data_IF_788466380890
#
_entry.id   IF_788466380890
#
_cell.length_a   1.000
_cell.length_b   1.000
_cell.length_c   1.000
_cell.angle_alpha   90.00
_cell.angle_beta   90.00
_cell.angle_gamma   90.00
#
_symmetry.space_group_name_H-M   'P 1'
#
loop_
_entity.id
_entity.type
_entity.pdbx_description
1 polymer ?
#
# COMPACT_ATOMS: atom_id res chain seq x y z
N UNK A 1 -9.01 -5.22 11.88
CA UNK A 1 -9.04 -3.52 12.65
C UNK A 1 -7.78 -3.08 12.24
N UNK A 2 -7.38 -2.00 12.22
CA UNK A 2 -6.20 -1.62 11.93
C UNK A 2 -4.74 -2.16 12.80
N UNK A 3 -3.96 -2.68 12.41
CA UNK A 3 -2.99 -3.30 13.16
C UNK A 3 -1.72 -2.09 12.38
N UNK A 4 -1.56 -1.67 11.51
CA UNK A 4 -0.35 -0.73 11.10
C UNK A 4 -0.52 0.40 10.03
N UNK A 5 -0.05 1.54 10.47
CA UNK A 5 0.20 2.95 9.41
C UNK A 5 0.73 3.00 8.48
N UNK A 6 0.60 3.01 6.93
CA UNK A 6 0.93 3.20 6.19
C UNK A 6 1.45 4.51 6.02
N UNK A 7 2.83 5.34 5.58
CA UNK A 7 2.60 6.86 5.63
C UNK A 7 3.04 6.78 3.77
N UNK A 8 2.23 7.26 2.84
CA UNK A 8 2.32 7.34 1.80
C UNK A 8 2.08 6.09 0.71
N UNK A 9 2.25 6.09 -0.60
CA UNK A 9 2.88 4.98 -1.32
C UNK A 9 3.31 5.41 -2.45
N UNK A 10 4.48 4.34 -2.47
CA UNK A 10 5.16 4.80 -3.73
C UNK A 10 6.26 5.86 -3.80
N UNK A 11 6.83 6.51 -2.56
CA UNK A 11 7.27 8.30 -2.66
C UNK A 11 8.68 7.87 -3.66
N UNK A 12 8.70 7.27 -4.16
CA UNK A 12 10.06 7.44 -5.25
C UNK A 12 9.31 6.99 -6.75
N UNK A 13 8.06 7.34 -6.80
CA UNK A 13 7.46 7.01 -8.26
C UNK A 13 6.56 8.11 -8.54
N UNK A 14 7.04 8.97 -9.71
CA UNK A 14 6.22 9.90 -9.74
C UNK A 14 4.71 10.32 -9.97
N UNK A 15 4.29 9.08 -10.41
CA UNK A 15 2.75 8.80 -10.61
C UNK A 15 2.51 8.94 -8.25
N UNK A 16 2.93 8.97 -7.95
CA UNK A 16 2.53 9.29 -6.32
C UNK A 16 3.31 10.57 -5.49
N UNK A 17 4.28 10.62 -6.11
CA UNK A 17 5.14 11.88 -5.26
C UNK A 17 5.80 12.86 -6.44
N UNK A 18 5.72 14.04 -6.47
CA UNK A 18 6.60 14.80 -7.65
C UNK A 18 7.64 15.27 -7.79
N UNK A 19 9.18 14.26 -8.00
CA UNK A 19 10.20 14.92 -8.00
C UNK A 19 10.51 16.06 -8.81
N UNK A 20 9.99 16.97 -9.65
CA UNK A 20 10.13 17.98 -9.99
C UNK A 20 9.65 19.36 -9.11
N UNK A 21 9.22 18.94 -8.49
CA UNK A 21 8.72 20.14 -7.03
C UNK A 21 9.75 19.53 -5.56
N UNK A 22 9.91 18.56 -5.69
CA UNK A 22 10.94 17.96 -4.56
C UNK A 22 12.09 16.63 -4.70
N UNK A 23 12.61 16.97 -6.02
CA UNK A 23 14.09 16.63 -6.26
C UNK A 23 14.92 15.56 -5.83
N UNK A 24 14.71 16.07 -4.15
CA UNK A 24 16.42 15.33 -3.20
C UNK A 24 15.02 14.84 -2.38
N UNK A 25 13.81 14.49 -2.29
CA UNK A 25 12.66 14.22 -1.09
C UNK A 25 12.89 14.84 0.13
N UNK A 26 12.96 15.91 0.17
CA UNK A 26 13.39 17.02 1.43
C UNK A 26 11.81 16.99 1.66
N UNK A 27 10.91 17.81 1.12
CA UNK A 27 9.63 17.77 1.40
C UNK A 27 8.78 16.21 1.92
N UNK A 28 8.83 15.45 1.10
CA UNK A 28 8.68 14.47 1.74
C UNK A 28 9.30 13.94 3.18
N UNK A 29 10.24 13.65 3.20
CA UNK A 29 11.26 13.51 4.66
C UNK A 29 10.32 14.09 5.54
N UNK A 30 10.23 15.26 5.69
CA UNK A 30 9.58 16.13 6.40
C UNK A 30 8.20 16.05 6.82
N UNK A 31 7.42 15.50 5.80
CA UNK A 31 6.14 15.44 5.75
C UNK A 31 6.00 13.99 6.59
N UNK A 32 6.69 13.15 6.06
CA UNK A 32 6.61 11.72 6.55
C UNK A 32 6.88 11.77 8.14
N UNK A 33 8.50 12.47 8.93
CA UNK A 33 8.25 12.15 9.81
C UNK A 33 7.27 12.93 10.88
N UNK A 34 6.35 14.33 10.53
CA UNK A 34 5.85 14.97 10.92
C UNK A 34 3.98 14.20 11.21
N UNK A 35 3.99 13.58 9.80
CA UNK A 35 2.34 12.12 10.13
C UNK A 35 2.89 11.50 10.97
N UNK A 36 4.57 10.19 10.87
CA UNK A 36 5.17 9.74 12.04
C UNK A 36 4.40 9.87 12.98
N UNK A 37 5.13 11.50 13.67
CA UNK A 37 4.75 11.66 15.03
C UNK A 37 3.45 12.20 15.83
N UNK A 38 2.50 12.33 14.97
CA UNK A 38 1.24 12.84 14.23
C UNK A 38 0.36 11.24 15.11
N UNK A 39 1.27 9.97 14.40
CA UNK A 39 0.21 8.98 14.58
C UNK A 39 0.90 8.17 15.54
N UNK A 40 2.42 8.45 16.19
CA UNK A 40 3.06 8.25 17.51
C UNK A 40 2.21 8.77 18.68
N UNK A 41 1.83 9.70 18.39
CA UNK A 41 0.82 10.30 19.74
C UNK A 41 -0.05 9.98 19.79
N UNK A 42 -1.03 9.67 18.46
CA UNK A 42 -2.56 8.91 18.31
C UNK A 42 -2.44 7.44 19.04
N UNK A 43 -1.40 6.79 18.70
CA UNK A 43 -1.95 5.38 19.14
C UNK A 43 -0.04 5.35 18.77
N UNK A 44 0.39 4.98 20.35
CA UNK A 44 2.14 4.90 20.02
C UNK A 44 2.61 3.01 19.72
N UNK A 45 1.78 2.41 20.04
CA UNK A 45 1.42 1.13 19.85
C UNK A 45 1.48 0.68 18.41
N UNK A 46 1.08 1.47 17.42
CA UNK A 46 0.84 1.20 16.43
C UNK A 46 1.85 1.28 15.33
N UNK A 47 2.53 0.16 14.57
CA UNK A 47 3.63 0.17 13.85
C UNK A 47 3.87 1.17 12.52
N UNK A 48 4.16 2.14 12.22
CA UNK A 48 4.33 2.91 11.26
C UNK A 48 5.50 2.57 10.37
N UNK A 49 4.46 2.57 8.69
CA UNK A 49 5.39 1.98 8.14
C UNK A 49 5.76 3.15 6.87
N UNK A 50 6.92 2.92 6.26
CA UNK A 50 7.18 4.25 5.50
C UNK A 50 6.50 3.32 3.85
N UNK A 51 6.28 3.94 3.32
CA UNK A 51 5.27 4.04 1.99
C UNK A 51 6.25 2.56 0.90
N UNK A 52 5.62 1.81 0.51
CA UNK A 52 6.28 1.14 -0.13
C UNK A 52 6.87 1.62 -1.07
N UNK A 53 8.10 1.33 -1.42
CA UNK A 53 8.68 1.75 -2.82
C UNK A 53 8.92 0.83 -4.03
N UNK A 54 8.71 1.72 -4.95
CA UNK A 54 8.68 1.11 -6.56
C UNK A 54 9.42 2.01 -7.61
N UNK A 55 10.28 1.60 -8.52
CA UNK A 55 11.08 0.78 -7.89
C UNK A 55 11.49 0.35 -6.57
N UNK A 56 12.33 -1.22 -6.04
CA UNK A 56 13.05 -0.76 -5.16
C UNK A 56 14.36 -0.43 -5.55
N UNK A 57 14.79 0.85 -4.57
CA UNK A 57 15.78 1.38 -4.54
C UNK A 57 16.75 1.44 -3.46
N UNK A 58 17.95 0.61 -2.75
CA UNK A 58 18.54 1.08 -1.55
C UNK A 58 19.21 2.26 -1.49
N UNK A 59 19.38 3.13 -2.49
CA UNK A 59 19.46 4.71 -2.05
C UNK A 59 19.16 5.49 -2.18
N UNK A 60 17.48 5.49 -2.91
CA UNK A 60 16.16 5.67 -1.70
C UNK A 60 16.26 5.90 -0.26
N UNK A 61 16.08 4.38 -0.06
CA UNK A 61 15.95 4.11 1.52
C UNK A 61 17.44 5.20 2.68
N UNK A 62 18.89 5.24 1.65
CA UNK A 62 19.79 5.74 2.29
C UNK A 62 19.13 7.19 2.39
N UNK A 63 18.82 7.43 1.56
CA UNK A 63 18.66 9.41 1.21
C UNK A 63 17.59 9.63 2.29
N UNK A 64 16.64 9.04 2.59
CA UNK A 64 15.64 8.87 3.33
C UNK A 64 16.04 8.76 4.86
N UNK A 65 17.30 7.79 5.26
CA UNK A 65 17.71 7.31 6.31
C UNK A 65 19.04 8.85 6.94
N UNK A 66 19.79 9.30 5.92
CA UNK A 66 20.28 10.36 5.95
C UNK A 66 19.38 11.49 6.98
N UNK A 67 17.83 11.87 6.43
CA UNK A 67 16.78 12.83 6.53
C UNK A 67 16.38 12.50 7.85
N UNK A 68 16.43 11.50 8.43
CA UNK A 68 16.30 11.08 9.91
C UNK A 68 15.05 10.24 9.66
N UNK A 69 14.54 9.76 8.44
CA UNK A 69 12.97 9.23 8.38
C UNK A 69 12.75 8.09 9.37
N UNK A 70 13.78 7.11 8.49
CA UNK A 70 14.49 5.49 9.00
C UNK A 70 14.32 5.70 11.06
N UNK A 71 14.52 6.67 11.97
CA UNK A 71 13.96 6.98 13.67
C UNK A 71 13.03 7.19 13.62
N UNK A 72 11.76 7.64 12.81
CA UNK A 72 10.37 7.86 12.92
C UNK A 72 9.19 6.93 12.41
N UNK A 73 10.10 5.95 11.60
CA UNK A 73 9.63 4.45 11.50
C UNK A 73 9.94 3.11 11.66
N UNK A 74 8.71 1.97 12.12
CA UNK A 74 9.36 0.73 11.92
C UNK A 74 9.49 -0.34 11.21
N UNK A 75 8.79 -0.55 10.29
CA UNK A 75 9.37 -0.76 9.03
C UNK A 75 9.49 0.25 7.76
N UNK A 76 10.30 -0.56 6.80
CA UNK A 76 10.29 -0.08 5.17
C UNK A 76 9.56 -1.32 4.42
N UNK A 77 9.16 -0.51 3.40
CA UNK A 77 8.02 -1.71 2.28
C UNK A 77 8.41 -1.76 1.29
N UNK A 78 8.35 -2.46 0.51
CA UNK A 78 9.06 -2.53 -1.14
C UNK A 78 7.60 -3.32 -1.94
N UNK A 79 7.50 -2.49 -2.99
CA UNK A 79 6.73 -3.32 -4.37
C UNK A 79 7.54 -3.40 -5.08
N UNK A 80 7.14 -5.11 -5.86
CA UNK A 80 7.70 -5.59 -7.10
C UNK A 80 6.08 -6.30 -8.22
N UNK A 81 6.71 -5.75 -9.27
CA UNK A 81 5.63 -6.38 -10.25
C UNK A 81 7.16 -6.78 -11.43
N UNK A 82 8.11 -8.08 -11.59
CA UNK A 82 8.46 -8.33 -12.38
C UNK A 82 8.46 -8.86 -13.57
N UNK A 83 7.15 -9.20 -13.79
CA UNK A 83 6.31 -9.37 -15.10
C UNK A 83 5.57 -8.03 -15.73
N UNK A 84 5.93 -6.69 -15.35
CA UNK A 84 4.77 -6.34 -15.47
C UNK A 84 5.60 -4.62 -16.11
N UNK A 85 6.52 -3.92 -15.09
CA UNK A 85 6.80 -2.75 -14.90
C UNK A 85 8.37 -2.81 -14.34
N UNK A 86 8.36 -3.67 -13.73
CA UNK A 86 10.07 -3.66 -12.77
C UNK A 86 11.02 -4.36 -14.15
N UNK A 87 12.07 -3.88 -14.20
CA UNK A 87 13.26 -4.18 -15.10
C UNK A 87 14.29 -5.47 -14.27
N UNK A 88 13.43 -6.18 -13.37
CA UNK A 88 14.43 -7.65 -12.95
C UNK A 88 13.06 -8.40 -12.74
N UNK A 89 13.77 -9.98 -13.10
CA UNK A 89 13.30 -10.92 -13.14
C UNK A 89 12.94 -11.74 -11.44
N UNK A 90 11.43 -12.31 -11.83
CA UNK A 90 10.40 -12.94 -10.75
C UNK A 90 11.80 -13.67 -9.99
N UNK A 91 12.77 -14.27 -9.99
CA UNK A 91 14.04 -15.07 -9.29
C UNK A 91 14.96 -14.18 -8.26
N UNK A 92 15.00 -12.64 -9.16
CA UNK A 92 15.88 -11.72 -8.29
C UNK A 92 15.06 -11.15 -6.72
N UNK A 93 13.75 -11.65 -6.59
CA UNK A 93 12.87 -11.44 -5.12
C UNK A 93 13.89 -11.31 -4.02
N UNK A 94 14.81 -12.47 -3.72
CA UNK A 94 15.54 -12.83 -2.64
C UNK A 94 16.26 -11.69 -2.34
N UNK A 95 17.82 -11.27 -3.50
CA UNK A 95 18.22 -10.47 -4.00
C UNK A 95 18.00 -9.28 -3.76
N UNK A 96 16.93 -8.61 -3.96
CA UNK A 96 15.56 -7.20 -3.78
C UNK A 96 15.74 -7.04 -2.60
N UNK A 97 14.95 -8.08 -1.81
CA UNK A 97 15.06 -8.21 -0.24
C UNK A 97 16.62 -7.69 0.72
N UNK A 98 17.21 -8.66 0.08
CA UNK A 98 19.13 -8.31 0.40
C UNK A 98 20.02 -6.97 -0.03
N UNK A 99 19.61 -6.61 -0.60
CA UNK A 99 20.10 -5.37 -1.35
C UNK A 99 19.32 -3.75 -0.50
N UNK A 100 17.91 -4.52 0.31
CA UNK A 100 17.85 -3.14 1.23
C UNK A 100 17.80 -3.94 2.76
N UNK A 101 18.40 -4.92 2.59
CA UNK A 101 18.65 -5.31 4.13
C UNK A 101 20.05 -4.65 4.69
N UNK A 102 20.54 -4.89 3.30
CA UNK A 102 22.21 -4.18 3.42
C UNK A 102 22.30 -2.36 3.86
N UNK A 103 21.42 -1.93 3.98
CA UNK A 103 21.05 -0.52 4.10
C UNK A 103 20.12 -0.20 5.51
N UNK A 104 19.38 -1.04 5.49
CA UNK A 104 18.63 -0.79 6.93
C UNK A 104 18.26 -2.21 7.95
N UNK A 105 17.90 -1.72 9.19
CA UNK A 105 18.32 -3.17 9.91
C UNK A 105 16.39 -3.09 10.25
N UNK A 106 15.67 -2.32 9.65
CA UNK A 106 14.12 -2.32 10.03
C UNK A 106 13.78 -3.66 9.15
N UNK A 107 12.52 -4.33 10.06
CA UNK A 107 11.76 -5.35 8.96
C UNK A 107 11.71 -4.78 8.00
N UNK A 108 11.45 -5.34 6.81
CA UNK A 108 10.77 -5.26 5.33
C UNK A 108 9.82 -6.08 5.05
N UNK A 109 8.80 -5.17 4.86
CA UNK A 109 7.58 -6.26 4.02
C UNK A 109 7.54 -5.55 2.28
N UNK A 110 6.65 -7.18 2.04
CA UNK A 110 6.30 -6.93 0.30
C UNK A 110 4.72 -6.20 0.51
N UNK A 111 4.38 -4.95 0.72
CA UNK A 111 3.30 -4.53 0.59
C UNK A 111 1.98 -4.27 -0.41
N UNK A 112 2.84 -4.33 -2.04
CA UNK A 112 2.27 -4.72 -3.31
C UNK A 112 3.27 -5.90 -3.90
N UNK A 113 2.57 -6.78 -4.46
CA UNK A 113 3.38 -7.78 -5.25
C UNK A 113 1.72 -8.28 -6.50
N UNK A 114 2.83 -7.86 -7.86
CA UNK A 114 1.59 -8.66 -8.49
C UNK A 114 1.74 -8.90 -10.23
N UNK A 115 0.72 -9.93 -10.61
CA UNK A 115 0.83 -10.31 -12.10
C UNK A 115 -0.13 -9.93 -12.70
N UNK A 116 -0.05 -9.38 -13.62
CA UNK A 116 -1.14 -8.80 -14.52
C UNK A 116 -1.65 -10.06 -15.42
N UNK A 117 -2.48 -10.48 -15.90
CA UNK A 117 -3.18 -10.87 -17.22
C UNK A 117 -3.76 -10.92 -18.05
N UNK A 118 -2.54 -9.04 -18.42
CA UNK A 118 -2.87 -8.67 -20.01
C UNK A 118 -2.73 -9.49 -20.78
N UNK A 119 -1.57 -10.02 -20.95
CA UNK A 119 -1.30 -11.71 -22.03
C UNK A 119 -1.96 -12.88 -21.76
N UNK A 120 -2.29 -13.76 -20.78
CA UNK A 120 -2.70 -14.27 -20.83
C UNK A 120 -3.02 -14.63 -18.89
N UNK A 121 -3.89 -15.51 -18.25
CA UNK A 121 -4.48 -15.30 -17.18
C UNK A 121 -3.35 -16.70 -16.26
N UNK A 122 -3.32 -17.73 -17.07
CA UNK A 122 -1.83 -18.65 -16.72
C UNK A 122 -0.98 -18.00 -16.32
N UNK A 123 -0.33 -16.80 -16.49
CA UNK A 123 0.43 -15.96 -16.51
C UNK A 123 0.46 -15.59 -15.06
N UNK A 124 -0.96 -15.28 -14.36
CA UNK A 124 -0.52 -15.23 -12.78
C UNK A 124 -1.05 -16.10 -12.03
N UNK A 125 -1.52 -17.11 -12.34
CA UNK A 125 -1.24 -18.07 -11.85
C UNK A 125 0.70 -18.82 -11.34
N UNK A 126 1.13 -19.07 -12.49
CA UNK A 126 2.54 -19.43 -12.68
C UNK A 126 3.36 -18.21 -11.71
N UNK A 127 2.63 -17.01 -12.01
CA UNK A 127 3.84 -16.11 -10.87
C UNK A 127 3.11 -15.94 -9.83
N UNK A 128 1.76 -15.64 -9.30
CA UNK A 128 1.63 -16.54 -7.94
C UNK A 128 2.25 -17.45 -7.05
N UNK A 129 2.11 -18.64 -7.58
CA UNK A 129 2.92 -19.61 -6.82
C UNK A 129 4.63 -19.06 -6.72
N UNK A 130 5.02 -18.92 -7.95
CA UNK A 130 6.02 -18.83 -7.74
C UNK A 130 6.68 -17.70 -6.47
N UNK A 131 5.67 -16.12 -6.90
CA UNK A 131 6.22 -15.35 -5.61
C UNK A 131 5.76 -15.78 -4.24
N UNK A 132 4.90 -16.95 -3.64
CA UNK A 132 4.46 -17.64 -2.89
C UNK A 132 6.22 -18.13 -2.47
N UNK A 133 6.42 -19.06 -3.26
CA UNK A 133 7.60 -19.77 -3.02
C UNK A 133 8.49 -19.01 -2.76
N UNK A 134 9.08 -17.73 -3.18
CA UNK A 134 10.13 -17.11 -3.16
C UNK A 134 10.00 -15.88 -1.71
N UNK A 135 8.89 -15.38 -1.48
CA UNK A 135 8.92 -14.54 -0.50
C UNK A 135 8.06 -15.11 0.78
N UNK A 136 7.07 -15.91 0.80
CA UNK A 136 6.62 -16.89 2.09
C UNK A 136 8.12 -17.32 2.85
N UNK A 137 7.85 -16.83 4.07
CA UNK A 137 9.29 -16.95 5.02
C UNK A 137 10.34 -16.33 5.15
N UNK A 138 10.21 -15.69 4.11
CA UNK A 138 11.17 -14.45 3.78
C UNK A 138 11.62 -13.16 3.97
N UNK A 139 10.44 -12.70 4.29
CA UNK A 139 9.30 -11.33 5.02
C UNK A 139 8.16 -11.50 5.78
N UNK A 140 8.29 -10.91 6.81
CA UNK A 140 7.02 -10.97 8.07
C UNK A 140 5.80 -10.60 7.14
N UNK A 141 5.38 -9.68 6.32
CA UNK A 141 3.86 -9.72 5.27
C UNK A 141 4.51 -9.42 4.02
N UNK A 142 3.73 -10.15 3.36
CA UNK A 142 2.98 -9.44 1.99
C UNK A 142 1.62 -9.81 1.67
N UNK A 143 1.66 -8.59 0.55
CA UNK A 143 0.09 -8.14 -0.01
C UNK A 143 0.38 -8.38 -1.49
N UNK A 144 -0.78 -9.53 -2.26
CA UNK A 144 -1.04 -9.29 -3.32
C UNK A 144 -1.72 -8.86 -3.83
N UNK A 145 -1.48 -7.91 -4.82
CA UNK A 145 -1.75 -7.16 -5.86
C UNK A 145 -2.82 -7.60 -6.84
N UNK A 146 -4.31 -7.69 -6.72
CA UNK A 146 -4.89 -7.19 -6.30
C UNK A 146 -6.11 -8.37 -6.01
N UNK A 147 -7.29 -7.85 -5.19
CA UNK A 147 -8.69 -8.94 -5.44
C UNK A 147 -9.39 -8.72 -6.73
N UNK A 148 -9.96 -7.43 -7.25
CA UNK A 148 -10.17 -7.20 -8.14
C UNK A 148 -9.86 -6.53 -9.32
N UNK A 149 -9.84 -6.63 -10.41
CA UNK A 149 -9.18 -6.09 -11.90
C UNK A 149 -10.01 -4.49 -11.84
N UNK A 150 -8.68 -3.22 -12.11
CA UNK A 150 -9.16 -2.23 -12.58
C UNK A 150 -10.35 -1.72 -13.54
N UNK A 151 -11.73 -1.36 -13.10
CA UNK A 151 -12.96 -0.99 -14.46
C UNK A 151 -12.22 -0.02 -15.74
N UNK A 152 -12.39 -0.91 -16.32
CA UNK A 152 -11.84 -0.18 -17.64
C UNK A 152 -12.66 1.24 -17.73
N UNK A 153 -13.92 1.47 -17.36
CA UNK A 153 -14.63 2.90 -17.32
C UNK A 153 -13.65 4.10 -16.38
N UNK A 154 -12.74 3.39 -15.66
CA UNK A 154 -12.30 4.10 -14.35
C UNK A 154 -10.62 4.34 -14.93
N UNK A 155 -10.64 6.21 -14.78
CA UNK A 155 -9.09 6.36 -14.57
C UNK A 155 -7.83 5.54 -14.47
N UNK A 156 -6.93 5.36 -14.37
CA UNK A 156 -5.87 4.52 -13.94
C UNK A 156 -5.27 5.82 -13.44
N UNK A 157 -5.61 6.69 -12.34
CA UNK A 157 -5.33 8.06 -11.39
C UNK A 157 -3.88 8.03 -11.65
N UNK A 158 -3.06 7.47 -11.22
CA UNK A 158 -1.69 7.55 -11.42
C UNK A 158 -1.38 7.37 -12.33
N UNK A 159 -1.74 7.05 -13.68
CA UNK A 159 -0.34 6.36 -14.82
C UNK A 159 -1.59 7.60 -16.20
N UNK A 160 -0.12 7.59 -17.06
CA UNK A 160 0.08 8.26 -18.47
C UNK A 160 0.14 7.55 -19.85
N UNK A 161 -1.04 7.57 -19.89
CA UNK A 161 -1.47 6.14 -21.06
C UNK A 161 -0.38 6.39 -22.30
N UNK A 162 -0.18 7.69 -22.89
CA UNK A 162 0.73 8.08 -23.87
C UNK A 162 2.22 7.81 -23.43
N UNK A 163 2.47 8.10 -22.32
CA UNK A 163 3.93 7.49 -21.92
C UNK A 163 4.51 5.91 -21.48
N UNK A 164 2.98 5.33 -21.36
CA UNK A 164 3.32 4.35 -21.05
C UNK A 164 3.38 3.07 -21.71
N UNK A 165 3.16 3.29 -23.26
CA UNK A 165 2.70 2.42 -23.83
C UNK A 165 2.07 0.82 -23.39
N UNK A 166 2.15 -0.33 -23.44
CA UNK A 166 1.30 -1.53 -23.30
C UNK A 166 1.05 -1.47 -21.93
N UNK A 167 2.06 -1.12 -21.22
CA UNK A 167 2.28 -1.50 -19.71
C UNK A 167 1.06 -0.70 -19.06
N UNK A 168 0.72 0.89 -19.85
CA UNK A 168 -0.58 1.63 -19.22
C UNK A 168 -1.35 0.32 -19.11
N UNK A 169 -2.13 -0.68 -19.76
CA UNK A 169 -3.30 -1.74 -19.94
C UNK A 169 -3.45 -2.89 -19.01
N UNK A 170 -1.34 -2.98 -18.21
CA UNK A 170 -1.46 -4.00 -17.27
C UNK A 170 -2.19 -3.85 -16.01
N UNK A 171 -2.31 -2.05 -15.51
CA UNK A 171 -3.29 -1.93 -14.79
C UNK A 171 -4.99 -2.54 -14.31
N UNK A 172 -5.07 -2.56 -15.87
CA UNK A 172 -6.52 -2.96 -15.89
C UNK A 172 -6.91 -4.40 -15.07
N UNK A 173 -5.79 -5.73 -15.50
CA UNK A 173 -6.14 -6.93 -15.40
C UNK A 173 -4.95 -7.26 -14.11
N UNK A 174 -4.75 -6.63 -12.93
CA UNK A 174 -4.15 -7.22 -11.71
C UNK A 174 -4.91 -8.17 -10.93
N UNK A 175 -6.08 -8.25 -10.78
CA UNK A 175 -7.04 -8.75 -10.09
C UNK A 175 -6.96 -10.10 -10.15
N UNK A 176 -7.83 -10.94 -8.51
CA UNK A 176 -7.72 -12.44 -9.04
C UNK A 176 -8.88 -12.35 -9.41
N UNK A 177 -10.13 -11.70 -9.27
CA UNK A 177 -11.39 -11.42 -9.88
C UNK A 177 -11.23 -10.40 -11.00
N UNK A 178 -12.34 -11.05 -12.10
CA UNK A 178 -12.34 -9.53 -13.39
C UNK A 178 -13.26 -8.41 -12.50
N UNK A 179 -13.50 -7.67 -13.54
CA UNK A 179 -14.20 -6.41 -13.12
C UNK A 179 -15.55 -6.50 -12.96
N UNK A 180 -16.33 -7.91 -13.34
CA UNK A 180 -17.85 -8.12 -13.07
C UNK A 180 -17.61 -8.80 -11.60
N UNK A 181 -16.46 -9.40 -11.04
CA UNK A 181 -16.67 -10.66 -9.85
C UNK A 181 -16.23 -12.02 -10.39
N UNK A 182 -16.46 -12.22 -11.73
CA UNK A 182 -15.88 -13.84 -12.33
C UNK A 182 -14.60 -14.01 -11.82
N UNK A 183 -14.38 -15.02 -10.89
CA UNK A 183 -13.26 -15.71 -10.51
C UNK A 183 -12.28 -15.78 -12.08
N UNK A 184 -10.85 -15.58 -11.86
CA UNK A 184 -9.55 -16.18 -12.54
C UNK A 184 -8.72 -17.27 -12.21
N UNK A 185 -8.20 -18.04 -13.35
CA UNK A 185 -7.65 -19.25 -12.72
C UNK A 185 -6.38 -18.83 -11.12
N UNK A 186 -6.09 -18.10 -11.73
CA UNK A 186 -5.24 -17.77 -10.43
C UNK A 186 -5.98 -17.31 -8.66
N UNK A 187 -7.58 -17.58 -8.84
CA UNK A 187 -7.97 -17.29 -7.53
C UNK A 187 -7.67 -18.36 -6.43
N UNK A 188 -7.82 -19.82 -7.45
CA UNK A 188 -7.93 -21.16 -6.62
C UNK A 188 -6.54 -21.51 -5.77
N UNK A 189 -5.02 -21.08 -6.68
CA UNK A 189 -3.85 -21.47 -6.13
C UNK A 189 -3.61 -20.01 -4.92
N UNK A 190 -4.52 -18.58 -5.44
CA UNK A 190 -4.17 -17.66 -4.07
C UNK A 190 -4.82 -17.99 -3.18
N UNK A 191 -5.94 -18.86 -2.87
CA UNK A 191 -7.02 -19.88 -1.50
C UNK A 191 -5.61 -20.24 -0.89
N UNK A 192 -4.98 -21.27 -1.57
CA UNK A 192 -4.03 -22.08 -1.01
C UNK A 192 -2.67 -21.17 0.22
N UNK A 193 -2.50 -20.28 -0.34
CA UNK A 193 -2.12 -19.11 0.82
C UNK A 193 -2.15 -17.84 1.13
N UNK A 194 -3.46 -17.50 1.21
CA UNK A 194 -4.36 -16.70 1.83
C UNK A 194 -3.78 -16.06 3.10
N UNK A 195 -3.85 -17.24 3.99
CA UNK A 195 -3.82 -17.01 5.32
C UNK A 195 -2.09 -16.67 5.57
N UNK A 196 -1.68 -16.99 4.91
CA UNK A 196 -0.11 -16.10 4.96
C UNK A 196 0.32 -14.82 4.10
N UNK A 197 -0.29 -15.16 3.16
CA UNK A 197 -0.35 -14.01 1.93
C UNK A 197 -1.18 -12.67 2.21
N UNK A 198 -1.83 -12.07 2.17
CA UNK A 198 -2.74 -10.95 2.01
C UNK A 198 -3.12 -10.29 0.90
N UNK A 199 -3.93 -9.24 0.97
CA UNK A 199 -4.75 -8.69 -0.33
C UNK A 199 -3.84 -7.12 0.15
N UNK A 200 -3.51 -6.51 -1.31
CA UNK A 200 -3.76 -4.96 -1.26
C UNK A 200 -5.10 -4.82 -2.22
N UNK A 201 -5.72 -4.31 -1.70
CA UNK A 201 -7.06 -3.82 -2.42
C UNK A 201 -7.43 -2.05 -1.84
N UNK A 202 -7.10 -1.40 -2.75
CA UNK A 202 -7.42 -0.22 -2.90
C UNK A 202 -9.24 -0.08 -3.15
N UNK A 203 -10.03 0.65 -2.25
CA UNK A 203 -11.17 1.14 -2.37
C UNK A 203 -11.67 2.92 -2.71
N UNK A 204 -11.92 2.70 -4.34
CA UNK A 204 -12.30 3.81 -4.04
C UNK A 204 -13.21 4.61 -3.01
N UNK A 205 -13.41 5.91 -3.50
CA UNK A 205 -14.63 6.73 -2.78
C UNK A 205 -15.54 6.07 -3.25
N UNK A 206 -16.86 5.88 -1.94
CA UNK A 206 -17.78 5.01 -2.39
C UNK A 206 -17.92 3.65 -3.41
N UNK A 207 -17.13 2.93 -3.14
CA UNK A 207 -16.88 1.38 -4.45
C UNK A 207 -18.02 0.51 -3.63
N UNK A 208 -19.03 0.54 -4.42
CA UNK A 208 -19.88 -0.29 -4.75
C UNK A 208 -19.38 -1.61 -4.65
N UNK A 209 -18.09 -2.20 -4.55
CA UNK A 209 -17.75 -3.40 -4.37
C UNK A 209 -17.31 -4.01 -3.11
N UNK A 210 -17.22 -2.86 -1.99
CA UNK A 210 -16.87 -3.05 -1.09
C UNK A 210 -17.65 -4.58 -0.39
N UNK A 211 -18.35 -4.30 -0.31
CA UNK A 211 -19.28 -5.98 0.89
C UNK A 211 -19.15 -7.46 -0.29
N UNK A 212 -19.24 -7.58 -1.55
CA UNK A 212 -18.82 -8.43 -2.32
C UNK A 212 -17.51 -8.85 -2.26
N UNK A 213 -16.46 -7.53 -2.37
CA UNK A 213 -15.23 -8.02 -2.01
C UNK A 213 -14.78 -8.72 -0.68
N UNK A 214 -15.70 -8.30 0.82
CA UNK A 214 -15.05 -8.69 2.44
C UNK A 214 -15.47 -9.96 2.09
N UNK A 215 -16.73 -10.58 1.33
CA UNK A 215 -17.33 -11.97 1.30
C UNK A 215 -16.46 -12.59 0.41
N UNK A 216 -15.80 -12.48 -0.45
CA UNK A 216 -14.21 -12.91 -1.11
C UNK A 216 -13.34 -13.20 0.09
N UNK A 217 -12.91 -11.69 0.46
CA UNK A 217 -11.38 -12.38 0.89
C UNK A 217 -11.94 -13.32 2.42
N UNK A 218 -13.26 -13.03 3.15
CA UNK A 218 -13.37 -14.33 4.14
C UNK A 218 -13.60 -15.62 3.74
N UNK A 219 -14.38 -15.91 2.25
CA UNK A 219 -14.44 -16.96 2.12
C UNK A 219 -12.69 -17.71 1.07
N UNK A 220 -11.87 -16.78 1.13
CA UNK A 220 -10.76 -16.92 0.62
C UNK A 220 -9.61 -17.61 1.60
N UNK A 221 -10.13 -17.16 3.07
CA UNK A 221 -9.42 -17.42 4.47
C UNK A 221 -8.51 -15.77 4.49
N UNK A 222 -8.60 -14.74 3.93
CA UNK A 222 -7.88 -13.51 3.96
C UNK A 222 -7.61 -13.23 5.59
N UNK A 223 -6.71 -12.91 5.82
CA UNK A 223 -6.22 -12.94 7.73
C UNK A 223 -5.89 -10.96 7.39
N UNK A 224 -5.10 -10.47 6.44
CA UNK A 224 -4.50 -9.37 6.49
C UNK A 224 -4.52 -8.69 5.34
N UNK A 225 -4.77 -7.32 5.16
CA UNK A 225 -5.58 -6.58 4.26
C UNK A 225 -4.45 -5.14 4.20
N UNK A 226 -4.29 -4.96 3.17
CA UNK A 226 -3.91 -3.35 2.98
C UNK A 226 -4.73 -2.87 1.83
N UNK A 227 -5.03 -1.79 2.64
CA UNK A 227 -5.95 -0.83 1.96
C UNK A 227 -5.61 0.84 2.54
N UNK A 228 -6.33 1.96 1.66
CA UNK A 228 -6.22 3.19 2.02
C UNK A 228 -7.36 4.27 2.51
N UNK A 229 -6.99 4.82 3.67
CA UNK A 229 -7.65 6.36 3.64
C UNK A 229 -7.20 7.31 2.70
N UNK A 230 -7.69 8.63 1.41
CA UNK A 230 -7.32 9.03 1.14
C UNK A 230 -7.57 10.78 1.79
N UNK A 231 -6.79 11.13 1.93
CA UNK A 231 -6.62 12.72 2.57
C UNK A 231 -7.57 13.78 1.70
N UNK A 232 -6.86 13.57 -0.02
CA UNK A 232 -7.84 14.15 -1.20
C UNK A 232 -9.04 14.17 -0.46
N UNK A 233 -9.59 12.24 -0.49
CA UNK A 233 -10.99 12.50 -0.44
C UNK A 233 -11.99 12.58 0.95
N UNK A 234 -10.89 13.06 1.85
CA UNK A 234 -11.45 13.72 3.25
C UNK A 234 -12.01 15.15 3.26
N UNK A 235 -11.96 16.02 1.92
CA UNK A 235 -12.73 16.98 1.22
C UNK A 235 -13.69 16.93 0.51
N UNK A 236 -14.51 15.84 -0.21
CA UNK A 236 -15.37 14.96 -0.02
C UNK A 236 -16.68 15.37 0.50
N UNK A 237 -17.93 15.36 0.19
CA UNK A 237 -18.86 15.45 1.31
C UNK A 237 -19.38 13.69 1.42
N UNK A 238 -19.64 13.98 3.10
CA UNK A 238 -19.83 12.74 3.84
C UNK A 238 -18.28 11.89 3.74
N UNK A 239 -17.51 12.31 3.45
CA UNK A 239 -15.91 11.69 3.64
C UNK A 239 -16.04 10.87 4.73
N UNK A 240 -16.31 10.97 6.24
CA UNK A 240 -15.91 10.48 6.96
C UNK A 240 -17.31 9.41 7.15
N UNK A 241 -18.35 9.05 6.70
CA UNK A 241 -19.28 8.40 6.80
C UNK A 241 -18.91 7.19 6.05
N UNK A 242 -18.69 7.14 4.66
CA UNK A 242 -17.49 6.42 4.03
C UNK A 242 -16.62 6.14 4.52
N UNK A 243 -15.54 6.18 5.04
CA UNK A 243 -14.49 6.26 5.90
C UNK A 243 -15.11 5.20 6.58
N UNK A 244 -15.94 5.81 7.83
CA UNK A 244 -16.22 4.57 8.36
C UNK A 244 -17.40 3.06 7.99
N UNK A 245 -17.81 3.51 7.04
CA UNK A 245 -18.72 2.23 6.46
C UNK A 245 -17.26 1.22 5.74
N UNK A 246 -16.57 1.99 5.45
CA UNK A 246 -14.99 1.03 5.34
C UNK A 246 -14.20 0.35 6.12
N UNK A 247 -14.13 0.95 7.60
CA UNK A 247 -13.84 0.63 8.82
C UNK A 247 -14.35 -0.62 9.22
N UNK A 248 -16.05 -0.10 9.36
CA UNK A 248 -16.73 -0.86 9.96
C UNK A 248 -16.59 -2.49 9.44
N UNK A 249 -16.96 -2.55 7.34
CA UNK A 249 -16.96 -3.63 7.00
C UNK A 249 -15.69 -4.23 6.86
N UNK A 250 -14.31 -4.02 7.33
CA UNK A 250 -13.05 -4.29 7.42
C UNK A 250 -12.46 -4.79 8.65
N UNK A 251 -13.56 -5.03 9.63
CA UNK A 251 -13.58 -4.94 11.14
C UNK A 251 -12.54 -6.55 11.27
N UNK A 252 -13.07 -7.49 10.32
CA UNK A 252 -12.59 -9.04 10.95
C UNK A 252 -11.27 -9.00 9.70
N UNK A 253 -10.27 -7.94 9.56
CA UNK A 253 -9.46 -8.30 9.16
C UNK A 253 -8.34 -7.40 9.97
N UNK A 254 -6.63 -7.91 10.09
CA UNK A 254 -5.74 -6.94 10.19
C UNK A 254 -5.19 -6.03 8.81
N UNK A 255 -6.22 -4.96 9.44
CA UNK A 255 -5.68 -3.57 8.23
C UNK A 255 -4.54 -2.90 8.23
N UNK A 256 -3.69 -2.79 7.45
CA UNK A 256 -2.37 -1.96 7.55
C UNK A 256 -3.12 -1.03 6.47
N UNK A 257 -3.34 0.24 6.94
CA UNK A 257 -4.25 1.35 6.54
C UNK A 257 -2.99 2.44 5.75
N UNK A 258 -3.23 2.61 4.44
CA UNK A 258 -1.94 3.52 3.62
C UNK A 258 -2.58 5.11 3.57
N UNK A 259 -2.18 6.16 4.21
CA UNK A 259 -2.64 7.42 4.09
C UNK A 259 -1.55 8.36 3.22
N UNK A 260 -2.68 8.77 1.68
CA UNK A 260 -2.03 9.21 0.74
C UNK A 260 -3.45 9.93 0.45
N UNK A 261 -3.89 10.91 -0.65
CA UNK A 261 -3.13 11.68 -1.28
C UNK A 261 -3.57 13.08 -1.08
N UNK A 262 -2.61 13.76 -1.44
CA UNK A 262 -2.34 15.44 -1.67
C UNK A 262 -4.02 15.58 -1.78
N UNK A 263 -4.76 16.86 -1.47
CA UNK A 263 -6.18 17.25 -2.11
C UNK A 263 -5.37 18.48 -2.86
N UNK A 264 -6.46 18.40 -4.22
CA UNK A 264 -5.29 19.90 -5.14
C UNK A 264 -5.27 21.02 -4.16
N UNK A 265 -6.22 21.39 -3.87
CA UNK A 265 -6.21 22.80 -3.08
C UNK A 265 -5.44 22.77 -1.83
N UNK A 266 -4.40 22.06 -1.65
CA UNK A 266 -3.56 21.90 -0.95
C UNK A 266 -2.42 20.98 -0.93
N UNK A 267 -2.15 20.90 -2.16
CA UNK A 267 -0.85 20.64 -2.95
C UNK A 267 0.05 22.08 -3.11
N UNK A 268 1.68 22.28 -3.26
CA UNK A 268 2.40 23.19 -4.30
C UNK A 268 1.59 23.76 -5.19
N UNK A 269 1.54 22.71 -6.59
CA UNK A 269 1.03 22.70 -7.26
C UNK A 269 -0.36 21.61 -7.24
N UNK A 270 -1.73 22.17 -8.09
CA UNK A 270 -2.56 21.35 -7.82
C UNK A 270 -3.29 20.08 -8.48
N UNK A 271 -2.17 19.32 -7.78
CA UNK A 271 -2.37 17.94 -8.15
C UNK A 271 -1.62 16.64 -6.79
N UNK A 272 -2.65 15.24 -6.99
CA UNK A 272 -2.37 14.47 -5.75
C UNK A 272 -1.22 14.07 -5.30
N UNK A 273 -0.04 14.23 -6.23
CA UNK A 273 1.22 13.84 -6.13
C UNK A 273 2.17 15.27 -5.54
N UNK A 274 1.62 15.87 -5.52
CA UNK A 274 2.14 17.36 -5.17
C UNK A 274 3.06 17.25 -3.73
N UNK A 275 3.90 17.80 -3.10
CA UNK A 275 4.20 18.08 -1.82
C UNK A 275 2.59 19.02 -1.01
N UNK A 276 2.43 19.24 0.08
CA UNK A 276 1.89 19.49 0.71
C UNK A 276 2.27 20.99 0.93
N UNK A 277 1.33 21.89 0.97
CA UNK A 277 1.89 23.50 1.76
C UNK A 277 2.10 23.78 2.85
N UNK A 278 1.13 23.11 3.39
CA UNK A 278 1.49 22.76 5.15
C UNK A 278 1.25 20.84 5.94
N UNK A 279 2.71 20.57 5.91
CA UNK A 279 3.03 19.04 6.31
C UNK A 279 2.22 18.39 7.20
N UNK A 280 1.67 19.69 8.52
CA UNK A 280 1.11 19.67 9.55
C UNK A 280 -0.15 19.18 9.31
N UNK A 281 -1.22 19.63 8.06
CA UNK A 281 -2.16 19.42 7.83
C UNK A 281 -2.43 17.45 7.72
N UNK A 282 -1.36 17.38 6.45
CA UNK A 282 -1.74 15.85 6.50
C UNK A 282 -1.05 14.99 8.30
N UNK A 283 -0.38 15.40 8.37
CA UNK A 283 -0.16 14.89 9.65
C UNK A 283 -1.07 14.77 10.61
N UNK A 284 -2.17 15.69 11.27
CA UNK A 284 -3.10 15.98 11.54
C UNK A 284 -4.56 15.14 10.83
N UNK A 285 -3.99 14.80 9.53
CA UNK A 285 -5.26 13.47 8.79
C UNK A 285 -5.40 12.20 9.38
N UNK A 286 -3.57 11.84 9.52
CA UNK A 286 -3.24 10.47 9.92
C UNK A 286 -3.66 10.34 11.13
N UNK A 287 -3.75 11.29 12.23
CA UNK A 287 -3.73 11.49 13.87
C UNK A 287 -5.11 11.38 14.07
N UNK A 288 -5.69 11.65 13.61
CA UNK A 288 -7.12 11.89 13.13
C UNK A 288 -7.80 10.26 13.00
N UNK A 289 -7.37 10.17 11.53
CA UNK A 289 -8.12 9.01 11.04
C UNK A 289 -7.51 7.49 12.50
N UNK A 290 -6.39 7.93 12.70
CA UNK A 290 -5.64 6.72 13.46
C UNK A 290 -6.72 7.34 15.40
N UNK A 291 -7.06 8.56 15.68
CA UNK A 291 -8.10 8.66 16.82
C UNK A 291 -9.16 7.54 16.77
N UNK A 292 -9.20 8.14 15.20
CA UNK A 292 -10.92 7.57 15.29
C UNK A 292 -10.76 5.91 14.91
N UNK A 293 -10.08 5.07 14.08
CA UNK A 293 -10.03 3.59 13.94
C UNK A 293 -8.97 2.65 14.39
N UNK A 294 -8.19 3.31 15.17
CA UNK A 294 -7.33 2.47 15.85
C UNK A 294 -6.76 3.31 17.24
N UNK A 295 -8.10 3.64 17.88
CA UNK A 295 -7.45 4.51 19.49
C UNK A 295 -6.68 3.67 20.35
N UNK A 296 -6.03 4.70 20.81
CA UNK A 296 -5.40 3.32 21.77
C UNK A 296 -5.83 3.02 23.46
N UNK A 297 -5.77 1.57 23.14
CA UNK A 297 -6.60 0.97 24.37
C UNK A 297 -5.11 0.73 25.37
N UNK A 298 -5.08 0.74 26.22
CA UNK A 298 -4.07 0.29 27.47
C UNK A 298 -3.69 -0.78 27.96
N UNK A 299 -4.76 -2.12 26.77
CA UNK A 299 -5.00 -3.42 27.14
C UNK A 299 -4.22 -3.72 25.59
N UNK A 300 -4.16 -2.53 24.59
CA UNK A 300 -3.23 -3.50 23.42
C UNK A 300 -2.17 -3.51 23.41
N UNK A 301 -1.14 -3.06 24.50
CA UNK A 301 0.26 -2.80 24.57
C UNK A 301 1.21 -3.85 24.50
N UNK A 302 1.35 -4.94 24.67
CA UNK A 302 1.94 -6.12 24.74
C UNK A 302 2.00 -7.32 23.62
N UNK A 303 1.13 -7.53 22.95
CA UNK A 303 0.81 -8.21 21.62
C UNK A 303 1.46 -7.96 20.45
N UNK A 304 0.71 -6.63 20.01
CA UNK A 304 1.00 -6.53 18.32
C UNK A 304 1.98 -5.85 18.01
N UNK A 305 3.01 -5.61 18.92
CA UNK A 305 4.66 -5.19 18.51
C UNK A 305 5.73 -6.16 18.06
N UNK A 306 5.02 -7.29 19.29
CA UNK A 306 6.01 -8.88 18.68
C UNK A 306 5.33 -9.36 17.24
N UNK A 307 3.89 -8.93 16.24
CA UNK A 307 3.88 -9.80 15.57
C UNK A 307 4.06 -8.92 14.68
N UNK A 308 4.54 -7.69 14.32
CA UNK A 308 4.93 -6.63 13.02
C UNK A 308 6.38 -6.60 13.15
N UNK A 309 7.30 -7.10 13.77
CA UNK A 309 9.07 -7.15 13.83
C UNK A 309 9.34 -8.92 13.74
#
# INVERSE_FOLDING_TARGET
MIEAAMIWNEPNNKSHWDPEIDPDWRLFSEMAIAASQAIKEANPNLPRVLGGISPIDPGFINNLKERGVLDHVDVVAVHGFPLDWNLWQIHEWPAKIDEVRAVTDKPIWVTEVGISTFGAEEVQVWGLNRTAELLLGQVPKIHWYSLYDLPRAWEATTRHREAEGSSYYRHFYMGLLREDGTPKPALEEYAKVASQMGLCQWFHFEDHRLDDAVTWMKRLGVKYLRTGLSWADSFRPNALDWFDRQMEALADFDVTVTFCFTPEHRGIAPHHTSPPQVKEEFAEFCAGMIRRYAPHTEASSAQKVLEAL
#
